data_IF_290957422301
#
_entry.id   IF_290957422301
#
_cell.length_a   1.000
_cell.length_b   1.000
_cell.length_c   1.000
_cell.angle_alpha   90.00
_cell.angle_beta   90.00
_cell.angle_gamma   90.00
#
_symmetry.space_group_name_H-M   'P 1'
#
loop_
_entity.id
_entity.type
_entity.pdbx_description
1 polymer ?
#
# COMPACT_ATOMS: atom_id res chain seq x y z
N UNK A 1 21.44 -11.68 25.42
CA UNK A 1 21.92 -11.88 23.95
C UNK A 1 20.20 -11.25 24.13
N UNK A 2 20.63 -9.59 23.47
CA UNK A 2 19.74 -8.45 23.91
C UNK A 2 18.31 -8.84 22.39
N UNK A 3 17.16 -8.96 23.10
CA UNK A 3 16.55 -8.70 21.43
C UNK A 3 16.43 -7.45 21.06
N UNK A 4 17.00 -7.35 19.92
CA UNK A 4 16.90 -5.75 18.77
C UNK A 4 15.31 -5.80 18.68
N UNK A 5 14.40 -4.69 18.89
CA UNK A 5 13.11 -4.55 19.31
C UNK A 5 12.87 -4.09 17.77
N UNK A 6 11.94 -4.85 16.70
CA UNK A 6 11.69 -4.37 15.37
C UNK A 6 10.51 -3.28 15.63
N UNK A 7 10.66 -1.99 14.91
CA UNK A 7 10.15 -1.09 14.88
C UNK A 7 8.39 -1.49 14.33
N UNK A 8 7.39 -1.05 15.29
CA UNK A 8 6.13 -1.39 14.88
C UNK A 8 5.61 -0.54 14.09
N UNK A 9 5.33 -1.33 12.48
CA UNK A 9 4.83 -0.56 11.49
C UNK A 9 3.45 -0.68 11.80
N UNK A 10 2.22 0.57 12.09
CA UNK A 10 1.13 0.44 12.21
C UNK A 10 0.71 0.74 13.31
N UNK A 11 0.25 2.41 13.34
CA UNK A 11 -0.87 2.65 14.73
C UNK A 11 -1.74 3.27 13.88
N UNK A 12 -3.30 2.83 14.23
CA UNK A 12 -4.40 3.15 13.35
C UNK A 12 -5.40 4.24 14.27
N UNK A 13 -4.94 5.45 13.82
CA UNK A 13 -5.67 6.72 14.07
C UNK A 13 -7.07 6.75 13.76
N UNK A 14 -7.72 6.83 14.36
CA UNK A 14 -9.37 6.88 14.20
C UNK A 14 -9.73 8.20 13.10
N UNK A 15 -10.22 7.70 11.75
CA UNK A 15 -10.45 8.77 10.97
C UNK A 15 -9.36 9.55 10.22
N UNK A 16 -8.90 8.55 9.17
CA UNK A 16 -7.80 9.03 8.12
C UNK A 16 -7.46 7.54 7.26
N UNK A 17 -7.29 7.75 5.70
CA UNK A 17 -6.85 6.55 4.91
C UNK A 17 -5.47 6.00 5.36
N UNK A 18 -5.66 4.72 4.88
CA UNK A 18 -4.45 3.73 5.03
C UNK A 18 -3.42 4.26 4.78
N UNK A 19 -1.96 4.03 5.55
CA UNK A 19 -0.50 4.76 5.23
C UNK A 19 -0.61 3.39 3.50
N UNK A 20 -1.15 2.30 3.26
CA UNK A 20 -0.84 1.62 1.99
C UNK A 20 -2.30 1.35 1.67
N UNK A 21 -2.27 1.58 -0.14
CA UNK A 21 -3.59 0.80 -0.41
C UNK A 21 -3.75 -0.62 -0.42
N UNK A 22 -2.71 -1.59 0.16
CA UNK A 22 -2.20 -2.75 -0.31
C UNK A 22 -3.59 -3.65 0.88
N UNK A 23 -3.99 -5.01 0.26
CA UNK A 23 -5.68 -5.33 0.66
C UNK A 23 -4.83 -7.24 1.50
N UNK A 24 -3.04 -7.26 1.13
CA UNK A 24 -2.77 -8.26 1.47
C UNK A 24 -2.50 -9.16 0.70
N UNK A 25 -3.31 -9.27 -0.73
CA UNK A 25 -3.03 -10.09 -1.95
C UNK A 25 -2.25 -9.27 -3.24
N UNK A 26 -1.26 -9.95 -3.63
CA UNK A 26 -0.80 -9.77 -4.61
C UNK A 26 -0.98 -10.48 -6.12
N UNK A 27 -1.13 -9.43 -7.39
CA UNK A 27 -1.37 -10.21 -8.29
C UNK A 27 -0.39 -10.03 -9.90
N UNK A 28 0.44 -9.27 -8.97
CA UNK A 28 1.35 -8.89 -9.75
C UNK A 28 2.63 -9.95 -10.50
N UNK A 29 2.52 -11.11 -10.24
CA UNK A 29 3.48 -12.22 -10.43
C UNK A 29 3.20 -12.77 -12.12
N UNK A 30 1.40 -12.46 -12.06
CA UNK A 30 1.33 -12.98 -12.99
C UNK A 30 0.60 -11.73 -14.20
N UNK A 31 0.20 -10.17 -13.62
CA UNK A 31 -0.60 -9.26 -14.05
C UNK A 31 0.39 -8.08 -14.25
N UNK A 32 0.52 -6.86 -15.06
CA UNK A 32 1.08 -5.77 -14.56
C UNK A 32 0.64 -4.74 -13.53
N UNK A 33 -0.53 -5.04 -12.99
CA UNK A 33 -1.05 -4.16 -12.40
C UNK A 33 -2.13 -4.98 -11.43
N UNK A 34 -1.54 -4.77 -9.77
CA UNK A 34 -2.22 -5.53 -8.73
C UNK A 34 -3.64 -5.25 -8.93
N UNK A 35 -4.47 -6.64 -9.29
CA UNK A 35 -5.78 -6.00 -8.77
C UNK A 35 -6.04 -6.24 -7.87
N UNK A 36 -5.78 -6.34 -6.49
CA UNK A 36 -6.06 -6.00 -5.35
C UNK A 36 -5.76 -4.53 -4.94
N UNK A 37 -4.62 -3.99 -4.92
CA UNK A 37 -4.55 -2.57 -4.37
C UNK A 37 -4.30 -1.63 -5.50
N UNK A 38 -3.95 -2.28 -6.95
CA UNK A 38 -4.11 -1.36 -8.36
C UNK A 38 -2.70 -0.71 -8.37
N UNK A 39 -1.65 -0.72 -7.90
CA UNK A 39 -0.47 -1.25 -8.37
C UNK A 39 0.53 -1.57 -9.16
N UNK A 40 1.24 -1.17 -9.48
CA UNK A 40 2.12 -2.02 -10.71
C UNK A 40 3.21 -2.69 -9.50
N UNK A 41 3.94 -4.02 -10.09
CA UNK A 41 5.08 -4.52 -8.90
C UNK A 41 6.41 -3.26 -8.58
N UNK A 42 6.73 -2.39 -9.39
CA UNK A 42 7.54 -1.41 -8.95
C UNK A 42 6.79 -0.41 -7.70
N UNK A 43 5.93 -0.22 -7.91
CA UNK A 43 5.35 0.66 -7.02
C UNK A 43 5.15 -0.53 -5.10
N UNK A 44 4.69 -1.15 -5.64
CA UNK A 44 4.43 -2.52 -4.48
C UNK A 44 5.54 -2.00 -3.86
N UNK A 45 6.98 -2.94 -4.61
CA UNK A 45 8.18 -2.99 -4.39
C UNK A 45 9.18 -1.62 -3.59
N UNK A 46 8.80 -0.56 -4.26
CA UNK A 46 9.41 0.89 -3.38
C UNK A 46 8.60 1.78 -2.38
N UNK A 47 7.69 1.12 -2.12
CA UNK A 47 6.74 1.88 -1.46
C UNK A 47 6.92 2.39 -0.28
N UNK A 48 8.22 1.66 0.67
CA UNK A 48 8.57 2.15 1.41
C UNK A 48 10.04 3.25 1.54
N UNK A 49 10.72 3.50 -0.14
CA UNK A 49 10.98 4.02 -0.25
C UNK A 49 10.86 5.26 -1.05
N UNK A 50 9.28 5.38 -1.32
CA UNK A 50 8.82 6.30 -2.15
C UNK A 50 8.71 7.48 -1.13
N UNK A 51 9.16 8.81 -1.69
CA UNK A 51 8.90 10.25 -0.97
C UNK A 51 7.34 10.18 -0.89
N UNK A 52 7.01 11.22 -0.09
CA UNK A 52 5.26 11.45 0.49
C UNK A 52 4.80 11.71 -1.01
N UNK A 53 5.20 12.80 -2.02
CA UNK A 53 5.07 13.07 -3.18
C UNK A 53 4.75 12.05 -4.18
N UNK A 54 5.42 11.12 -4.51
CA UNK A 54 5.87 10.05 -5.15
C UNK A 54 3.82 8.94 -4.60
N UNK A 55 3.96 8.67 -3.42
CA UNK A 55 2.75 7.87 -2.48
C UNK A 55 1.44 8.78 -2.59
N UNK A 56 1.47 9.92 -3.04
CA UNK A 56 0.32 10.95 -3.21
C UNK A 56 -0.34 10.67 -4.89
N UNK A 57 1.16 10.42 -5.49
CA UNK A 57 0.95 10.33 -6.87
C UNK A 57 0.15 9.18 -7.62
N UNK A 58 0.90 7.99 -6.75
CA UNK A 58 0.07 6.56 -6.72
C UNK A 58 -1.01 6.52 -6.63
N UNK A 59 -1.57 7.25 -4.78
CA UNK A 59 -2.90 7.12 -4.02
C UNK A 59 -3.49 7.91 -5.40
N UNK A 60 -3.20 9.65 -6.33
CA UNK A 60 -4.37 10.15 -7.02
C UNK A 60 -4.87 8.97 -8.10
N UNK A 61 -3.53 8.76 -8.65
CA UNK A 61 -3.83 7.53 -9.77
C UNK A 61 -4.83 6.20 -9.79
N UNK A 62 -4.50 5.61 -8.32
CA UNK A 62 -5.32 4.41 -8.10
C UNK A 62 -7.04 4.84 -7.79
N UNK A 63 -6.98 5.76 -6.79
CA UNK A 63 -8.12 6.48 -6.68
C UNK A 63 -9.11 6.53 -8.11
N UNK A 64 -8.84 7.55 -9.18
CA UNK A 64 -9.10 7.66 -10.58
C UNK A 64 -9.44 6.26 -11.17
N UNK A 65 -8.70 5.75 -11.29
CA UNK A 65 -8.88 3.90 -11.30
C UNK A 65 -10.16 3.54 -10.53
N UNK A 66 -10.69 3.68 -9.20
CA UNK A 66 -11.72 3.28 -8.98
C UNK A 66 -11.04 2.13 -8.10
N UNK A 67 -9.91 2.28 -7.32
CA UNK A 67 -9.74 1.41 -5.91
C UNK A 67 -10.38 1.71 -5.08
N UNK A 68 -11.24 0.76 -4.43
CA UNK A 68 -12.13 0.39 -3.40
C UNK A 68 -11.42 -0.40 -2.17
N UNK A 69 -11.63 0.46 -1.43
CA UNK A 69 -10.88 -0.12 0.03
C UNK A 69 -11.42 -1.41 0.30
N UNK A 70 -10.74 -2.69 0.16
CA UNK A 70 -12.00 -4.20 0.23
C UNK A 70 -12.08 -3.64 2.22
N UNK A 71 -13.50 -3.43 2.35
CA UNK A 71 -14.09 -3.55 3.70
C UNK A 71 -13.60 -4.73 4.37
N UNK A 72 -12.98 -4.89 6.07
CA UNK A 72 -12.13 -5.92 6.20
C UNK A 72 -13.85 -6.38 6.75
N UNK A 73 -14.40 -7.15 6.58
CA UNK A 73 -15.91 -7.53 7.60
C UNK A 73 -15.01 -8.57 9.04
#
# INVERSE_FOLDING_TARGET
MTRTSVASAGQPDDTSEPDTPCVGVCSTGFDDVCRGCLRTAAEVGRWVEMSPAEKRAVWARILAEGYVPRRRD
#
